data_IF_551383914780
#
_entry.id   IF_551383914780
#
_cell.length_a   1.000
_cell.length_b   1.000
_cell.length_c   1.000
_cell.angle_alpha   90.00
_cell.angle_beta   90.00
_cell.angle_gamma   90.00
#
_symmetry.space_group_name_H-M   'P 1'
#
loop_
_entity.id
_entity.type
_entity.pdbx_description
1 polymer ?
#
# COMPACT_ATOMS: atom_id res chain seq x y z
N UNK A 1 -23.31 4.76 8.34
CA UNK A 1 -22.25 5.07 8.97
C UNK A 1 -23.10 5.54 10.39
N UNK A 2 -23.84 5.03 11.71
CA UNK A 2 -24.66 6.40 12.61
C UNK A 2 -24.11 7.34 13.09
N UNK A 3 -22.71 7.80 12.95
CA UNK A 3 -22.15 8.47 13.97
C UNK A 3 -21.11 9.47 13.23
N UNK A 4 -20.63 8.83 11.84
CA UNK A 4 -19.66 9.68 11.03
C UNK A 4 -19.82 9.35 9.70
N UNK A 5 -19.64 10.17 8.84
CA UNK A 5 -19.68 9.57 7.37
C UNK A 5 -18.95 8.68 6.63
N UNK A 6 -19.06 7.97 5.68
CA UNK A 6 -17.96 7.08 5.47
C UNK A 6 -16.57 7.94 4.63
N UNK A 7 -17.66 8.92 4.34
CA UNK A 7 -16.10 9.71 3.27
C UNK A 7 -14.78 10.84 4.36
N UNK A 8 -15.89 10.58 5.39
CA UNK A 8 -14.96 11.63 6.54
C UNK A 8 -13.76 10.70 6.89
N UNK A 9 -14.29 9.57 7.09
CA UNK A 9 -13.74 8.15 7.93
C UNK A 9 -12.18 8.32 6.62
N UNK A 10 -12.44 8.06 5.19
CA UNK A 10 -11.66 7.93 4.64
C UNK A 10 -10.94 8.90 4.12
N UNK A 11 -11.08 10.37 4.14
CA UNK A 11 -10.11 11.52 4.67
C UNK A 11 -9.36 11.45 5.37
N UNK A 12 -9.96 10.80 6.99
CA UNK A 12 -8.73 10.82 7.89
C UNK A 12 -7.96 9.56 8.03
N UNK A 13 -8.46 8.28 7.78
CA UNK A 13 -7.19 7.45 7.63
C UNK A 13 -6.16 7.67 6.27
N UNK A 14 -6.88 8.37 5.30
CA UNK A 14 -5.59 9.13 4.38
C UNK A 14 -4.50 9.96 4.88
N UNK A 15 -4.80 10.62 6.11
CA UNK A 15 -3.86 11.57 6.36
C UNK A 15 -2.71 10.83 7.25
N UNK A 16 -2.66 9.78 7.59
CA UNK A 16 -1.70 8.67 8.02
C UNK A 16 -1.40 7.03 7.85
N UNK A 17 -2.05 7.14 6.31
CA UNK A 17 -2.17 5.76 6.10
C UNK A 17 -2.81 5.57 4.78
N UNK A 18 -1.78 5.08 3.65
CA UNK A 18 -2.52 4.34 2.32
C UNK A 18 -2.69 2.87 2.37
N UNK A 19 -3.12 2.59 3.10
CA UNK A 19 -3.90 1.02 3.60
C UNK A 19 -5.24 1.01 2.67
N UNK A 20 -5.56 0.10 1.14
CA UNK A 20 -5.97 0.00 0.49
C UNK A 20 -7.58 0.02 1.35
N UNK A 21 -8.76 1.06 0.59
CA UNK A 21 -9.96 0.73 1.10
C UNK A 21 -11.01 0.63 0.09
N UNK A 22 -11.57 -0.17 0.42
CA UNK A 22 -13.11 -0.70 -0.31
C UNK A 22 -14.53 0.16 0.64
N UNK A 23 -15.17 1.20 -0.50
CA UNK A 23 -16.24 1.46 -0.30
C UNK A 23 -17.40 0.54 -0.29
N UNK A 24 -18.06 -0.13 0.71
CA UNK A 24 -19.28 -0.73 0.25
C UNK A 24 -20.65 0.34 0.62
N UNK A 25 -21.43 1.00 -0.36
CA UNK A 25 -22.24 2.07 -0.32
C UNK A 25 -23.69 1.50 -0.64
N UNK A 26 -25.14 1.67 -0.53
CA UNK A 26 -25.92 1.89 -0.73
C UNK A 26 -26.60 2.48 -2.03
N UNK A 27 -25.81 3.93 -1.90
CA UNK A 27 -25.96 4.68 -2.75
C UNK A 27 -25.23 4.78 -4.50
N UNK A 28 -26.20 4.30 -5.46
CA UNK A 28 -25.76 3.95 -6.51
C UNK A 28 -25.87 5.44 -7.41
N UNK A 29 -25.84 6.13 -6.90
CA UNK A 29 -25.68 8.05 -7.87
C UNK A 29 -24.80 7.78 -7.97
N UNK A 30 -23.93 8.10 -9.84
CA UNK A 30 -23.13 8.46 -10.51
C UNK A 30 -22.60 9.62 -9.93
N UNK A 31 -22.72 10.71 -8.73
CA UNK A 31 -22.04 11.90 -8.69
C UNK A 31 -21.50 11.16 -7.22
N UNK A 32 -22.31 10.43 -6.80
CA UNK A 32 -21.94 10.16 -5.30
C UNK A 32 -20.53 9.04 -5.44
N UNK A 33 -20.31 8.32 -6.66
CA UNK A 33 -19.29 7.27 -6.89
C UNK A 33 -18.00 8.11 -7.22
N UNK A 34 -18.46 9.11 -8.14
CA UNK A 34 -16.88 10.50 -8.04
C UNK A 34 -16.54 11.16 -7.37
N UNK A 35 -17.21 11.07 -6.36
CA UNK A 35 -16.89 11.96 -5.13
C UNK A 35 -16.17 11.30 -4.00
N UNK A 36 -16.63 9.88 -4.22
CA UNK A 36 -16.11 8.86 -3.36
C UNK A 36 -14.50 8.37 -3.85
N UNK A 37 -13.92 8.43 -5.30
CA UNK A 37 -13.11 8.06 -5.78
C UNK A 37 -11.92 8.92 -5.86
N UNK A 38 -12.37 10.52 -5.35
CA UNK A 38 -11.29 11.82 -5.22
C UNK A 38 -11.21 11.72 -3.79
N UNK A 39 -12.23 11.33 -2.83
CA UNK A 39 -11.92 11.28 -1.11
C UNK A 39 -10.88 10.01 -0.87
N UNK A 40 -10.30 9.60 -1.37
CA UNK A 40 -9.11 8.46 -1.23
C UNK A 40 -9.74 7.51 -1.22
N UNK A 41 -10.54 6.86 -1.59
CA UNK A 41 -10.73 5.05 -1.80
C UNK A 41 -10.40 4.54 -3.06
N UNK A 42 -9.57 3.45 -2.76
CA UNK A 42 -9.26 2.87 -4.03
C UNK A 42 -10.45 1.54 -4.68
N UNK A 43 -11.54 1.49 -4.27
CA UNK A 43 -12.43 1.20 -4.94
C UNK A 43 -13.96 1.26 -4.51
N UNK A 44 -14.76 1.10 -4.87
CA UNK A 44 -16.51 0.67 -4.73
C UNK A 44 -17.37 0.03 -5.09
N UNK A 45 -18.10 -0.36 -3.97
CA UNK A 45 -19.04 -1.69 -4.29
C UNK A 45 -20.49 -1.38 -3.68
N UNK A 46 -21.23 -1.37 -5.06
CA UNK A 46 -22.99 -1.27 -4.36
C UNK A 46 -23.40 -2.83 -3.72
N UNK A 47 -24.24 -2.13 -2.58
CA UNK A 47 -24.98 -3.20 -2.15
C UNK A 47 -26.22 -3.31 -2.74
N UNK A 48 -27.18 -4.30 -3.04
CA UNK A 48 -26.67 -5.52 -2.79
C UNK A 48 -25.49 -5.77 -3.98
N UNK A 49 -24.25 -7.09 -2.95
CA UNK A 49 -23.23 -7.59 -3.83
C UNK A 49 -22.87 -9.14 -3.88
N UNK A 50 -22.17 -9.89 -4.81
CA UNK A 50 -21.96 -10.83 -4.97
C UNK A 50 -20.59 -11.46 -3.92
N UNK A 51 -20.32 -12.24 -2.87
CA UNK A 51 -19.72 -12.30 -2.01
C UNK A 51 -18.05 -12.82 -3.19
N UNK A 52 -18.50 -13.64 -4.30
CA UNK A 52 -17.04 -13.41 -5.19
C UNK A 52 -16.92 -12.21 -5.72
N UNK A 53 -17.37 -11.17 -6.10
CA UNK A 53 -17.38 -10.29 -6.67
C UNK A 53 -16.49 -9.45 -5.39
N UNK A 54 -17.16 -9.18 -3.77
CA UNK A 54 -16.30 -8.91 -2.67
C UNK A 54 -14.66 -9.20 -3.09
N UNK A 55 -14.49 -10.86 -2.88
CA UNK A 55 -13.68 -11.28 -2.85
C UNK A 55 -12.33 -11.17 -4.22
N UNK A 56 -12.79 -11.19 -5.26
CA UNK A 56 -11.81 -10.82 -6.55
C UNK A 56 -11.86 -9.00 -5.99
N UNK A 57 -12.15 -8.37 -5.80
CA UNK A 57 -12.12 -6.87 -5.98
C UNK A 57 -10.94 -6.43 -4.66
N UNK A 58 -10.86 -7.18 -3.31
CA UNK A 58 -9.94 -7.36 -2.09
C UNK A 58 -8.81 -8.16 -2.74
N UNK A 59 -8.48 -8.95 -3.43
CA UNK A 59 -7.39 -9.48 -4.05
C UNK A 59 -6.80 -8.71 -5.64
N UNK A 60 -7.70 -8.40 -6.01
CA UNK A 60 -7.11 -6.80 -7.25
C UNK A 60 -6.87 -6.01 -6.45
N UNK A 61 -6.94 -5.35 -5.10
CA UNK A 61 -6.38 -4.23 -4.49
C UNK A 61 -4.95 -5.19 -3.63
N UNK A 62 -5.24 -5.80 -2.94
CA UNK A 62 -4.11 -6.66 -2.71
C UNK A 62 -2.28 -6.60 -3.43
N UNK A 63 -3.00 -7.12 -4.88
CA UNK A 63 -2.09 -7.35 -5.52
C UNK A 63 -0.95 -6.25 -5.87
N UNK A 64 -2.15 -4.90 -5.94
CA UNK A 64 -1.93 -3.65 -6.49
C UNK A 64 -0.75 -3.28 -5.08
N UNK A 65 -1.23 -3.28 -3.97
CA UNK A 65 -0.38 -2.90 -3.18
C UNK A 65 0.91 -3.64 -2.43
N UNK A 66 0.69 -4.78 -3.14
CA UNK A 66 1.99 -5.94 -3.22
C UNK A 66 2.83 -5.60 -4.00
N UNK A 67 2.83 -4.80 -5.71
CA UNK A 67 3.33 -4.69 -6.52
C UNK A 67 4.56 -3.53 -5.98
N UNK A 68 4.42 -3.10 -5.09
CA UNK A 68 5.12 -1.95 -4.62
C UNK A 68 6.40 -2.75 -3.59
N UNK A 69 5.62 -4.06 -3.23
CA UNK A 69 6.72 -4.59 -2.15
C UNK A 69 7.36 -5.71 -3.07
N UNK A 70 7.48 -5.83 -4.17
CA UNK A 70 8.23 -7.28 -4.84
C UNK A 70 9.03 -6.81 -5.27
N UNK A 71 9.86 -5.74 -5.27
CA UNK A 71 11.16 -5.17 -5.72
C UNK A 71 12.36 -5.75 -4.52
N UNK A 72 12.72 -7.66 -5.36
CA UNK A 72 13.39 -7.63 -4.20
C UNK A 72 14.77 -7.20 -3.87
N UNK A 73 15.29 -5.91 -4.98
CA UNK A 73 16.12 -4.82 -5.40
C UNK A 73 15.83 -3.60 -4.58
N UNK A 74 15.64 -3.10 -3.92
CA UNK A 74 15.65 -2.16 -3.27
C UNK A 74 17.12 -0.77 -3.25
N UNK A 75 17.04 -0.22 -4.29
CA UNK A 75 17.84 0.49 -4.72
C UNK A 75 18.01 1.83 -4.19
N UNK A 76 19.40 3.01 -3.86
CA UNK A 76 19.47 3.95 -3.30
C UNK A 76 20.99 4.48 -3.54
N UNK A 77 21.31 5.47 -4.02
CA UNK A 77 22.21 6.05 -5.12
C UNK A 77 23.23 4.50 -5.16
N UNK A 78 24.40 4.73 -4.81
CA UNK A 78 25.34 3.28 -5.16
C UNK A 78 25.12 1.90 -4.65
N UNK A 79 23.90 1.79 -4.06
CA UNK A 79 23.43 0.75 -2.76
C UNK A 79 22.18 0.19 -3.60
N UNK A 80 22.47 -1.10 -3.80
CA UNK A 80 21.15 -2.34 -3.86
C UNK A 80 21.31 -3.00 -2.68
N UNK A 81 19.81 -2.91 -2.42
CA UNK A 81 19.67 -4.14 -1.56
C UNK A 81 18.89 -5.32 -1.70
N UNK A 82 19.97 -6.66 -1.71
CA UNK A 82 18.25 -7.68 -2.05
C UNK A 82 18.01 -8.25 -0.93
N UNK A 83 16.62 -8.27 -0.85
CA UNK A 83 15.63 -8.60 0.31
C UNK A 83 15.40 -10.44 0.07
N UNK A 84 16.13 -10.84 -0.77
CA UNK A 84 15.49 -12.38 -1.43
C UNK A 84 16.79 -12.91 -0.46
N UNK A 85 18.18 -12.18 -0.76
CA UNK A 85 19.45 -13.02 -0.67
C UNK A 85 19.93 -12.02 0.46
N UNK A 86 19.03 -10.98 1.29
CA UNK A 86 19.67 -10.47 2.87
C UNK A 86 21.49 -9.92 1.98
N UNK A 87 21.62 -9.42 1.07
CA UNK A 87 22.65 -8.72 0.67
C UNK A 87 22.54 -7.19 0.43
N UNK A 88 23.92 -6.62 0.38
CA UNK A 88 23.72 -5.57 0.04
C UNK A 88 24.88 -5.28 -0.91
N UNK A 89 24.48 -5.06 -2.35
CA UNK A 89 25.76 -4.59 -3.01
C UNK A 89 26.29 -2.91 -2.76
N UNK A 90 27.02 -2.65 -3.36
CA UNK A 90 28.09 -1.14 -3.35
C UNK A 90 29.20 -1.72 -4.51
N UNK A 91 28.96 -1.04 -5.48
CA UNK A 91 29.88 -0.63 -6.75
C UNK A 91 29.77 -2.42 -7.36
N UNK A 92 30.88 -2.77 -7.28
CA UNK A 92 30.87 -4.19 -7.57
C UNK A 92 31.33 -5.29 -6.53
N UNK A 93 31.13 -4.83 -5.25
CA UNK A 93 31.37 -5.66 -4.24
C UNK A 93 29.91 -5.92 -3.78
N UNK A 94 29.52 -7.33 -3.39
CA UNK A 94 28.22 -8.08 -2.71
C UNK A 94 28.66 -8.13 -1.37
N UNK A 95 28.38 -7.66 -0.25
CA UNK A 95 28.14 -7.91 1.05
C UNK A 95 27.19 -9.32 1.48
N UNK A 96 27.07 -9.88 2.13
CA UNK A 96 26.09 -10.52 2.98
C UNK A 96 26.02 -9.99 4.47
N UNK A 97 24.71 -9.45 4.76
CA UNK A 97 24.22 -8.99 6.22
C UNK A 97 23.90 -10.32 6.74
N UNK A 98 23.64 -9.67 8.25
CA UNK A 98 23.18 -10.63 9.46
C UNK A 98 22.00 -9.87 9.04
N UNK A 99 20.67 -10.44 9.95
CA UNK A 99 19.39 -10.50 10.02
C UNK A 99 19.20 -8.97 10.69
N UNK A 100 19.91 -8.92 11.60
CA UNK A 100 20.32 -7.25 12.31
C UNK A 100 20.49 -5.70 11.39
N UNK A 101 21.62 -6.57 10.59
CA UNK A 101 21.86 -5.73 9.63
C UNK A 101 21.33 -4.97 8.64
N UNK A 102 20.66 -6.12 8.05
CA UNK A 102 19.22 -6.18 6.64
C UNK A 102 18.42 -5.05 7.85
N UNK A 103 17.91 -5.30 8.51
CA UNK A 103 16.80 -4.62 9.08
C UNK A 103 16.91 -3.17 9.72
N UNK A 104 18.61 -2.57 9.97
CA UNK A 104 18.95 -1.58 10.45
C UNK A 104 18.89 -0.85 8.71
N UNK A 105 19.47 -1.34 7.55
CA UNK A 105 19.56 -0.60 6.65
C UNK A 105 18.55 -0.88 5.64
N UNK A 106 17.65 -1.78 5.47
CA UNK A 106 16.14 -1.68 4.95
C UNK A 106 15.28 -0.10 5.84
N UNK A 107 15.46 -0.07 7.33
CA UNK A 107 15.15 1.14 7.64
C UNK A 107 15.18 2.77 7.46
N UNK A 108 16.66 2.68 7.17
CA UNK A 108 17.24 3.94 7.06
C UNK A 108 16.98 3.95 5.15
N UNK A 109 16.94 3.09 4.39
CA UNK A 109 16.74 3.53 3.24
C UNK A 109 15.90 3.60 2.47
N UNK A 110 14.57 2.98 3.48
CA UNK A 110 13.27 3.30 3.53
C UNK A 110 12.57 4.98 4.21
N UNK A 111 13.66 5.24 4.28
CA UNK A 111 13.50 6.70 5.40
C UNK A 111 14.62 7.39 5.30
N UNK A 112 15.25 7.90 3.83
CA UNK A 112 16.31 8.79 3.76
C UNK A 112 16.80 9.95 4.54
N UNK A 113 15.44 10.66 5.12
CA UNK A 113 15.63 11.86 5.37
C UNK A 113 15.09 12.31 6.77
N UNK A 114 14.74 11.68 7.58
CA UNK A 114 13.96 11.56 8.84
C UNK A 114 15.44 11.17 9.76
N UNK A 115 16.11 12.34 10.20
CA UNK A 115 16.86 12.90 11.54
C UNK A 115 16.58 12.35 12.66
#
# INVERSE_FOLDING_TARGET
MPEIDGWEVCELIREFSNVPIIMLTARTDKLDLVKGLNTGADDYISKPFDDRELIARVNALLRRTSDETNNTLISYNDFILDTEMYSLQYLDRTIQLTMKEFYIIKALISRPTKT
#
